data_IF_963575499006
#
_entry.id   IF_963575499006
#
_cell.length_a   1.000
_cell.length_b   1.000
_cell.length_c   1.000
_cell.angle_alpha   90.00
_cell.angle_beta   90.00
_cell.angle_gamma   90.00
#
_symmetry.space_group_name_H-M   'P 1'
#
loop_
_entity.id
_entity.type
_entity.pdbx_description
1 polymer ?
#
# COMPACT_ATOMS: atom_id res chain seq x y z
N UNK A 1 9.11 -1.03 -3.57
CA UNK A 1 8.36 -0.18 -4.31
C UNK A 1 8.14 0.23 -5.57
N UNK A 2 8.80 0.34 -7.03
CA UNK A 2 8.58 0.34 -8.17
C UNK A 2 7.96 -0.63 -8.67
N UNK A 3 8.33 -1.95 -8.33
CA UNK A 3 8.34 -3.32 -8.85
C UNK A 3 6.95 -3.91 -8.72
N UNK A 4 6.65 -3.29 -6.99
CA UNK A 4 5.65 -4.00 -6.34
C UNK A 4 4.70 -3.35 -7.10
N UNK A 5 4.58 -1.28 -7.17
CA UNK A 5 3.56 -1.12 -8.06
C UNK A 5 3.40 -1.61 -9.24
N UNK A 6 4.25 -1.58 -10.11
CA UNK A 6 4.00 -1.91 -11.74
C UNK A 6 4.00 -3.91 -11.94
N UNK A 7 4.01 -4.30 -11.06
CA UNK A 7 4.12 -5.70 -11.13
C UNK A 7 2.64 -6.28 -10.48
N UNK A 8 2.42 -5.71 -9.01
CA UNK A 8 0.81 -5.57 -8.50
C UNK A 8 -0.35 -5.37 -9.47
N UNK A 9 -0.41 -4.05 -10.10
CA UNK A 9 -1.10 -3.23 -10.74
C UNK A 9 -0.95 -4.23 -12.52
N UNK A 10 -0.06 -4.88 -13.08
CA UNK A 10 0.21 -5.34 -13.74
C UNK A 10 -0.44 -6.60 -14.17
N UNK A 11 0.26 -7.79 -13.00
CA UNK A 11 -0.51 -9.03 -12.64
C UNK A 11 -2.00 -9.24 -12.01
N UNK A 12 -2.90 -8.00 -11.59
CA UNK A 12 -3.57 -8.05 -10.96
C UNK A 12 -5.06 -7.49 -12.42
N UNK A 13 -4.20 -7.09 -13.09
CA UNK A 13 -5.28 -6.60 -14.11
C UNK A 13 -4.90 -7.62 -15.43
N UNK A 14 -4.06 -8.42 -15.33
CA UNK A 14 -4.18 -9.82 -16.36
C UNK A 14 -5.20 -10.73 -15.40
N UNK A 15 -4.92 -11.01 -14.37
CA UNK A 15 -5.36 -12.19 -13.20
C UNK A 15 -6.71 -11.60 -12.96
N UNK A 16 -7.18 -10.40 -12.84
CA UNK A 16 -8.25 -10.14 -12.21
C UNK A 16 -8.37 -10.70 -10.48
N UNK A 17 -7.07 -9.96 -10.38
CA UNK A 17 -6.91 -10.37 -8.69
C UNK A 17 -7.18 -8.53 -8.47
N UNK A 18 -8.35 -8.68 -7.23
CA UNK A 18 -8.41 -7.46 -6.99
C UNK A 18 -7.90 -7.00 -5.30
N UNK A 19 -7.03 -8.38 -5.02
CA UNK A 19 -6.22 -8.28 -3.85
C UNK A 19 -5.04 -7.62 -4.53
N UNK A 20 -4.10 -8.02 -5.60
CA UNK A 20 -3.06 -7.81 -6.20
C UNK A 20 -3.30 -6.56 -6.77
N UNK A 21 -4.64 -5.65 -7.10
CA UNK A 21 -4.98 -4.57 -7.83
C UNK A 21 -5.33 -3.63 -6.20
N UNK A 22 -5.56 -4.01 -5.56
CA UNK A 22 -5.35 -3.11 -3.90
C UNK A 22 -3.97 -2.72 -3.24
N UNK A 23 -3.68 -3.74 -3.03
CA UNK A 23 -1.92 -4.08 -2.90
C UNK A 23 -1.29 -3.14 -3.96
N UNK A 24 -1.58 -3.13 -4.98
CA UNK A 24 -0.14 -2.18 -6.45
C UNK A 24 -0.61 -0.65 -5.81
N UNK A 25 -2.38 -0.11 -5.79
CA UNK A 25 -2.38 0.88 -5.62
C UNK A 25 -2.01 1.47 -4.25
N UNK A 26 -2.03 0.79 -3.32
CA UNK A 26 -1.28 0.73 -1.56
C UNK A 26 -0.32 1.65 -1.86
N UNK A 27 0.64 0.33 -2.25
CA UNK A 27 2.05 0.70 -3.02
C UNK A 27 2.51 1.82 -4.15
N UNK A 28 1.47 2.15 -4.82
CA UNK A 28 1.73 3.53 -5.40
C UNK A 28 1.37 4.59 -4.78
N UNK A 29 0.45 4.79 -3.85
CA UNK A 29 0.46 5.81 -3.03
C UNK A 29 1.23 6.62 -2.05
N UNK A 30 1.81 5.28 -1.07
CA UNK A 30 3.05 5.35 -0.59
C UNK A 30 4.23 5.87 -1.30
N UNK A 31 4.57 5.32 -2.62
CA UNK A 31 5.48 6.17 -3.73
C UNK A 31 5.28 7.23 -3.85
N UNK A 32 4.15 7.63 -4.18
CA UNK A 32 3.84 8.92 -4.35
C UNK A 32 4.40 9.77 -3.52
N UNK A 33 3.95 9.91 -1.88
CA UNK A 33 3.84 10.21 -0.87
C UNK A 33 5.35 10.21 -0.36
N UNK A 34 6.09 9.31 -0.37
CA UNK A 34 7.30 8.96 -0.49
C UNK A 34 8.52 10.06 -0.56
N UNK A 35 7.68 9.87 -2.38
CA UNK A 35 8.79 11.02 -3.39
C UNK A 35 8.46 12.94 -2.79
N UNK A 36 7.46 12.65 -2.68
CA UNK A 36 6.76 14.26 -2.16
C UNK A 36 7.51 14.45 -0.80
N UNK A 37 7.21 13.82 0.77
CA UNK A 37 8.68 14.34 1.47
C UNK A 37 9.91 14.21 1.31
N UNK A 38 10.58 13.31 0.50
CA UNK A 38 12.16 13.32 -0.03
C UNK A 38 12.38 14.75 -0.55
N UNK A 39 11.29 15.05 -1.63
CA UNK A 39 11.21 16.59 -2.41
C UNK A 39 10.95 17.69 -1.69
N UNK A 40 10.38 17.53 -0.14
CA UNK A 40 10.32 18.56 0.27
C UNK A 40 11.28 18.92 1.59
N UNK A 41 11.56 17.63 1.93
CA UNK A 41 13.07 17.96 2.58
C UNK A 41 14.18 18.43 2.02
N UNK A 42 14.21 17.67 1.01
CA UNK A 42 15.10 18.53 0.02
C UNK A 42 15.33 20.02 -0.63
N UNK A 43 14.11 20.56 -0.34
CA UNK A 43 13.90 22.08 -0.40
C UNK A 43 14.02 22.86 0.52
N UNK A 44 13.58 21.82 1.65
CA UNK A 44 13.61 22.68 3.34
C UNK A 44 15.95 22.95 3.43
N UNK A 45 16.53 22.26 2.97
CA UNK A 45 17.72 22.39 2.75
C UNK A 45 18.30 23.67 2.30
N UNK A 46 17.90 24.14 1.47
CA UNK A 46 17.77 25.41 0.58
C UNK A 46 17.25 26.67 0.85
N UNK A 47 15.46 26.70 1.64
CA UNK A 47 15.33 28.00 2.08
C UNK A 47 14.55 27.49 3.17
N UNK A 48 14.99 28.16 4.53
CA UNK A 48 14.16 27.77 5.87
C UNK A 48 12.68 28.65 5.80
N UNK A 49 11.60 28.43 5.49
CA UNK A 49 10.05 28.53 6.08
C UNK A 49 9.05 28.20 4.74
N UNK A 50 9.10 26.87 3.96
CA UNK A 50 8.05 26.82 3.34
C UNK A 50 7.70 25.40 3.88
N UNK A 51 7.84 24.33 4.73
CA UNK A 51 8.16 23.30 5.31
C UNK A 51 6.56 22.54 5.25
N UNK A 52 6.34 23.19 6.43
CA UNK A 52 5.01 22.95 6.78
C UNK A 52 3.76 22.52 5.96
N UNK A 53 3.44 24.03 5.17
CA UNK A 53 2.34 24.13 3.90
C UNK A 53 2.39 22.72 2.85
N UNK A 54 3.97 22.66 2.60
CA UNK A 54 3.59 21.34 1.85
C UNK A 54 3.59 20.34 2.47
N UNK A 55 4.44 20.07 3.30
CA UNK A 55 3.74 18.54 3.97
C UNK A 55 2.17 18.36 4.39
N UNK A 56 1.53 19.07 4.27
CA UNK A 56 0.23 19.37 4.71
C UNK A 56 -0.67 18.92 3.36
N UNK A 57 -0.29 19.61 2.41
CA UNK A 57 -0.53 19.54 0.67
C UNK A 57 -0.36 18.02 0.34
N UNK A 58 0.61 17.63 0.38
CA UNK A 58 0.67 16.20 0.24
C UNK A 58 0.29 15.05 0.85
N UNK A 59 -0.01 15.35 2.61
CA UNK A 59 -0.81 14.17 2.74
C UNK A 59 -2.06 14.27 2.86
N UNK A 60 -2.91 15.57 2.84
CA UNK A 60 -4.15 15.53 1.86
C UNK A 60 -4.34 14.94 0.70
N UNK A 61 -3.47 15.39 -0.06
CA UNK A 61 -3.17 14.60 -1.41
C UNK A 61 -3.23 12.75 -1.11
N UNK A 62 -2.71 12.45 -0.21
CA UNK A 62 -2.09 11.16 0.01
C UNK A 62 -3.38 10.85 0.48
N UNK A 63 -4.33 11.16 1.78
CA UNK A 63 -5.18 10.94 2.42
C UNK A 63 -6.71 10.76 1.58
N UNK A 64 -7.02 11.29 0.56
CA UNK A 64 -7.95 11.60 -0.28
C UNK A 64 -7.41 10.47 -1.41
N UNK A 65 -6.62 9.95 -1.69
CA UNK A 65 -5.89 8.96 -2.77
C UNK A 65 -6.47 8.13 -2.22
N UNK A 66 -5.87 7.29 -0.83
CA UNK A 66 -6.24 6.07 0.53
C UNK A 66 -7.74 6.37 -0.02
N UNK A 67 -8.67 7.69 0.20
CA UNK A 67 -10.14 7.35 0.62
C UNK A 67 -10.52 7.19 -1.01
N UNK A 68 -10.39 7.29 -2.19
CA UNK A 68 -10.55 6.94 -3.05
C UNK A 68 -10.50 5.35 -3.48
N UNK A 69 -9.08 5.37 -3.12
CA UNK A 69 -8.74 4.01 -3.63
C UNK A 69 -9.77 2.59 -3.20
N UNK A 70 -10.26 2.60 -1.75
CA UNK A 70 -11.34 1.79 -0.78
C UNK A 70 -12.50 1.46 -1.60
N UNK A 71 -13.69 2.79 -2.50
CA UNK A 71 -14.67 2.19 -3.37
C UNK A 71 -14.52 2.17 -4.17
N UNK A 72 -13.30 2.39 -5.13
CA UNK A 72 -12.68 1.72 -6.72
C UNK A 72 -12.43 0.35 -6.36
N UNK A 73 -12.02 -0.20 -5.55
CA UNK A 73 -11.30 -1.53 -5.50
C UNK A 73 -12.52 -2.47 -4.85
N UNK A 74 -13.30 -1.62 -4.15
CA UNK A 74 -14.20 -3.03 -3.09
C UNK A 74 -15.53 -2.66 -4.13
N UNK A 75 -15.95 -1.61 -4.71
CA UNK A 75 -17.09 -1.67 -5.82
C UNK A 75 -16.68 -2.35 -6.98
N UNK A 76 -15.77 -2.36 -7.19
CA UNK A 76 -14.83 -3.23 -8.51
C UNK A 76 -15.02 -5.14 -8.20
N UNK A 77 -14.75 -5.08 -6.95
CA UNK A 77 -14.11 -6.70 -6.58
C UNK A 77 -16.05 -6.90 -6.20
N UNK A 78 -16.80 -5.95 -5.51
CA UNK A 78 -18.02 -6.58 -5.14
C UNK A 78 -18.91 -7.09 -6.59
N UNK A 79 -18.82 -6.27 -8.02
CA UNK A 79 -19.27 -6.34 -8.69
C UNK A 79 -18.82 -7.71 -9.72
N UNK A 80 -17.54 -7.69 -9.47
CA UNK A 80 -16.70 -9.25 -10.13
C UNK A 80 -17.44 -10.37 -9.34
N UNK A 81 -17.63 -10.22 -7.95
CA UNK A 81 -18.14 -11.13 -7.10
C UNK A 81 -19.49 -11.68 -7.86
N UNK A 82 -20.71 -10.33 -7.40
CA UNK A 82 -21.86 -10.89 -8.07
C UNK A 82 -21.64 -11.43 -9.54
N UNK A 83 -21.07 -11.18 -10.52
CA UNK A 83 -20.90 -11.19 -11.84
C UNK A 83 -20.76 -12.86 -12.07
N UNK A 84 -20.19 -13.61 -11.11
CA UNK A 84 -19.22 -14.35 -11.36
C UNK A 84 -18.08 -14.71 -12.16
N UNK A 85 -17.34 -13.96 -11.69
CA UNK A 85 -16.03 -13.15 -12.43
C UNK A 85 -14.69 -14.34 -11.62
N UNK A 86 -14.14 -15.17 -12.24
CA UNK A 86 -13.22 -15.07 -11.20
C UNK A 86 -11.89 -15.10 -11.25
N UNK A 87 -10.97 -14.60 -10.72
CA UNK A 87 -9.53 -14.31 -10.30
C UNK A 87 -9.25 -15.35 -10.97
N UNK A 88 -7.77 -15.19 -11.73
CA UNK A 88 -7.10 -16.43 -12.47
C UNK A 88 -5.66 -16.04 -11.30
N UNK A 89 -5.49 -17.83 -11.33
CA UNK A 89 -3.86 -17.68 -9.99
C UNK A 89 -2.93 -17.28 -11.23
N UNK A 90 -2.14 -16.31 -10.29
CA UNK A 90 -0.86 -15.26 -10.79
C UNK A 90 -0.01 -15.76 -10.28
N UNK A 91 1.05 -16.92 -11.07
CA UNK A 91 2.36 -16.89 -10.21
C UNK A 91 3.18 -16.17 -10.20
N UNK A 92 3.01 -15.17 -11.26
CA UNK A 92 4.27 -13.94 -10.97
C UNK A 92 3.82 -13.33 -9.83
N UNK A 93 2.47 -12.82 -9.39
CA UNK A 93 1.43 -12.30 -8.40
C UNK A 93 1.76 -13.03 -7.09
N UNK A 94 1.98 -14.08 -7.32
CA UNK A 94 3.09 -15.03 -5.55
C UNK A 94 4.47 -14.60 -5.83
N UNK A 95 5.04 -14.80 -6.75
CA UNK A 95 6.53 -14.25 -6.76
C UNK A 95 6.58 -13.16 -6.15
N UNK A 96 5.90 -11.87 -6.96
CA UNK A 96 5.82 -10.65 -6.36
C UNK A 96 5.42 -10.27 -4.11
N UNK A 97 4.63 -11.15 -4.05
CA UNK A 97 3.80 -11.25 -2.85
C UNK A 97 4.97 -11.49 -1.93
N UNK A 98 5.82 -13.06 -2.32
CA UNK A 98 7.04 -13.45 -1.27
C UNK A 98 8.25 -12.37 -1.52
N UNK A 99 8.56 -11.77 -2.85
CA UNK A 99 9.46 -10.77 -3.07
C UNK A 99 8.79 -9.56 -1.53
N UNK A 100 7.56 -9.20 -1.75
CA UNK A 100 7.06 -7.95 -0.57
C UNK A 100 7.16 -8.60 1.15
N UNK A 101 6.78 -9.55 1.50
CA UNK A 101 6.91 -10.23 2.79
C UNK A 101 8.63 -10.27 3.00
N UNK A 102 9.41 -10.25 2.33
CA UNK A 102 10.78 -10.47 2.52
C UNK A 102 11.43 -9.54 2.43
N UNK A 103 11.31 -8.24 1.98
CA UNK A 103 11.88 -7.12 1.64
C UNK A 103 10.69 -6.09 2.71
N UNK A 104 9.76 -5.97 2.93
CA UNK A 104 9.11 -5.27 4.05
C UNK A 104 10.01 -5.26 5.49
N UNK A 105 9.95 -6.50 5.68
CA UNK A 105 10.56 -6.82 7.25
C UNK A 105 12.31 -5.93 7.28
N UNK A 106 12.93 -6.14 6.29
CA UNK A 106 14.00 -5.66 6.06
C UNK A 106 13.89 -3.69 6.03
N UNK A 107 13.32 -3.41 5.31
CA UNK A 107 12.80 -2.08 5.15
C UNK A 107 12.41 -1.36 6.60
N UNK A 108 11.65 -1.82 6.84
CA UNK A 108 11.34 -1.27 8.11
C UNK A 108 12.29 -1.21 9.30
N UNK A 109 13.36 -2.66 9.33
CA UNK A 109 14.21 -2.62 10.68
C UNK A 109 15.71 -1.44 9.82
N UNK A 110 15.43 -0.86 8.79
CA UNK A 110 16.16 -0.23 7.63
C UNK A 110 15.74 1.26 8.52
N UNK A 111 14.62 1.31 8.34
CA UNK A 111 14.04 2.82 8.39
C UNK A 111 14.12 3.64 9.95
N UNK A 112 13.88 2.13 10.70
CA UNK A 112 13.87 2.37 11.68
C UNK A 112 15.39 2.48 12.84
N UNK A 113 15.85 2.29 12.10
CA UNK A 113 17.60 2.53 12.46
C UNK A 113 17.81 3.92 11.72
N UNK A 114 17.82 4.68 10.91
CA UNK A 114 18.08 5.50 10.08
C UNK A 114 17.21 6.65 10.79
N UNK A 115 16.12 6.35 10.94
CA UNK A 115 15.22 7.15 11.53
C UNK A 115 15.69 7.55 13.53
N UNK A 116 16.57 6.54 13.74
CA UNK A 116 16.59 6.57 15.31
C UNK A 116 18.03 7.47 15.28
N UNK A 117 18.71 6.92 14.24
CA UNK A 117 20.20 7.35 14.18
C UNK A 117 19.74 9.31 13.83
N UNK A 118 18.66 9.73 12.92
CA UNK A 118 18.77 10.98 12.68
C UNK A 118 18.09 11.50 13.11
N UNK A 119 17.55 11.09 14.15
CA UNK A 119 16.10 11.88 15.10
C UNK A 119 15.27 12.22 14.05
N UNK A 120 14.89 11.52 12.75
CA UNK A 120 14.00 11.78 11.95
C UNK A 120 12.74 11.19 12.42
N UNK A 121 11.26 11.92 12.87
CA UNK A 121 10.12 11.25 13.16
C UNK A 121 9.27 10.86 12.33
N UNK A 122 9.35 11.54 10.98
CA UNK A 122 9.07 10.93 9.80
C UNK A 122 9.21 9.68 9.11
N UNK A 123 10.47 10.02 8.97
CA UNK A 123 11.18 8.55 8.72
C UNK A 123 10.50 7.03 10.12
N UNK A 124 10.60 7.11 11.22
CA UNK A 124 9.95 6.39 11.87
C UNK A 124 8.74 6.17 12.34
N UNK A 125 7.84 7.15 11.85
CA UNK A 125 6.53 6.80 11.33
C UNK A 125 6.28 5.67 9.68
N UNK A 126 7.08 5.95 8.90
CA UNK A 126 7.32 5.67 7.37
C UNK A 126 7.88 4.23 7.76
N UNK A 127 8.62 3.81 9.15
CA UNK A 127 8.77 2.50 9.08
C UNK A 127 7.30 1.84 9.96
N UNK A 128 6.46 2.27 10.33
CA UNK A 128 5.16 1.54 11.01
C UNK A 128 4.47 0.93 9.52
N UNK A 129 4.52 2.11 8.25
CA UNK A 129 3.77 1.63 7.20
C UNK A 129 4.82 0.21 6.59
N UNK A 130 5.83 0.42 6.69
CA UNK A 130 6.12 -1.20 6.33
C UNK A 130 5.96 -2.18 6.90
N UNK A 131 5.32 -1.86 7.83
CA UNK A 131 4.74 -3.42 9.21
C UNK A 131 3.21 -3.69 8.36
N UNK A 132 2.41 -2.38 8.23
CA UNK A 132 1.34 -2.60 7.53
C UNK A 132 0.96 -2.89 6.16
N UNK A 133 2.44 -2.97 5.39
CA UNK A 133 2.09 -3.23 3.98
C UNK A 133 3.09 -5.21 4.39
N UNK A 134 3.58 -5.46 5.40
CA UNK A 134 3.73 -6.62 5.66
C UNK A 134 2.70 -7.67 5.58
N UNK A 135 1.96 -6.94 6.31
CA UNK A 135 0.32 -7.58 6.77
C UNK A 135 -0.39 -8.17 5.17
N UNK A 136 -0.68 -6.64 4.52
CA UNK A 136 -0.69 -6.61 3.56
C UNK A 136 -0.68 -7.75 2.65
N UNK A 137 0.83 -7.42 2.69
CA UNK A 137 1.35 -8.78 1.27
C UNK A 137 1.37 -9.91 2.37
N UNK A 138 1.06 -10.00 3.46
CA UNK A 138 0.98 -11.72 3.84
C UNK A 138 -0.45 -12.29 3.50
N UNK A 139 -1.40 -10.94 3.38
CA UNK A 139 -3.29 -11.44 3.29
C UNK A 139 -3.05 -11.86 1.38
N UNK A 140 -2.29 -11.25 0.75
CA UNK A 140 -1.89 -11.20 -0.24
C UNK A 140 -1.89 -12.67 -0.98
N UNK A 141 -0.58 -13.15 -0.21
CA UNK A 141 0.48 -14.16 -0.28
C UNK A 141 -0.70 -15.21 -0.11
N UNK A 142 -1.46 -15.04 0.96
CA UNK A 142 -2.30 -16.38 1.69
C UNK A 142 -3.47 -16.69 0.16
N UNK A 143 -4.29 -15.65 0.21
CA UNK A 143 -5.01 -15.23 -1.09
C UNK A 143 -4.58 -16.15 -2.14
N UNK A 144 -3.58 -15.46 -2.84
CA UNK A 144 -2.99 -16.12 -3.87
C UNK A 144 -2.60 -17.59 -4.21
N UNK A 145 -2.06 -17.95 -2.62
CA UNK A 145 -1.69 -19.29 -2.57
C UNK A 145 -3.08 -20.42 -2.47
N UNK A 146 -3.94 -20.23 -1.66
CA UNK A 146 -5.30 -20.68 -1.40
C UNK A 146 -6.18 -20.91 -2.78
N UNK A 147 -5.73 -19.76 -3.74
CA UNK A 147 -6.33 -19.90 -5.40
C UNK A 147 -5.44 -20.97 -6.15
N UNK A 148 -4.59 -20.74 -5.74
CA UNK A 148 -3.25 -21.54 -6.43
C UNK A 148 -3.62 -22.85 -6.23
N UNK A 149 -3.25 -23.28 -5.39
CA UNK A 149 -3.13 -24.63 -4.40
C UNK A 149 -4.65 -25.43 -4.65
N UNK A 150 -5.70 -24.97 -3.79
CA UNK A 150 -6.97 -25.07 -3.65
C UNK A 150 -7.93 -25.17 -4.72
N UNK A 151 -7.80 -23.73 -5.69
CA UNK A 151 -8.79 -23.52 -6.35
C UNK A 151 -9.76 -22.56 -5.62
N UNK A 152 -9.34 -21.96 -4.87
CA UNK A 152 -10.56 -21.23 -4.18
C UNK A 152 -10.56 -19.64 -4.58
N UNK A 153 -11.29 -19.55 -5.47
CA UNK A 153 -11.46 -18.08 -6.85
C UNK A 153 -11.91 -17.30 -5.31
N UNK A 154 -12.40 -17.44 -4.70
CA UNK A 154 -13.24 -16.55 -3.66
C UNK A 154 -12.18 -16.18 -2.43
N UNK A 155 -11.12 -16.78 -2.31
CA UNK A 155 -10.04 -16.44 -1.38
C UNK A 155 -9.23 -14.86 -1.75
N UNK A 156 -9.21 -14.76 -3.20
CA UNK A 156 -8.75 -13.28 -3.17
C UNK A 156 -9.71 -12.08 -2.94
N UNK A 157 -11.07 -12.08 -2.98
CA UNK A 157 -11.98 -11.72 -2.13
C UNK A 157 -11.79 -11.22 -0.50
N UNK A 158 -11.20 -12.37 -0.16
CA UNK A 158 -11.40 -12.47 1.36
C UNK A 158 -10.30 -11.38 1.46
N UNK A 159 -8.96 -11.66 0.51
CA UNK A 159 -7.63 -10.81 0.70
C UNK A 159 -7.84 -9.26 0.33
N UNK A 160 -8.84 -9.40 -0.95
CA UNK A 160 -9.16 -8.36 -1.12
C UNK A 160 -9.60 -7.17 -0.06
N UNK A 161 -10.56 -7.69 0.98
CA UNK A 161 -11.11 -7.26 2.11
C UNK A 161 -10.19 -6.83 2.94
N UNK A 162 -9.55 -7.84 3.67
CA UNK A 162 -8.29 -7.63 4.39
C UNK A 162 -7.34 -6.71 4.29
N UNK A 163 -6.86 -6.49 3.06
CA UNK A 163 -5.59 -4.95 2.49
C UNK A 163 -6.85 -3.70 2.80
N UNK A 164 -8.51 -3.80 1.84
CA UNK A 164 -8.88 -2.85 2.36
C UNK A 164 -9.14 -1.90 3.61
N UNK A 165 -9.71 -3.29 4.67
CA UNK A 165 -9.13 -3.12 5.86
C UNK A 165 -8.00 -2.30 6.49
N UNK A 166 -7.06 -2.84 6.26
CA UNK A 166 -5.76 -1.82 6.61
C UNK A 166 -5.73 -0.47 5.89
N UNK A 167 -6.02 -0.70 4.89
CA UNK A 167 -6.15 0.72 3.71
C UNK A 167 -7.04 1.79 4.10
N UNK A 168 -8.39 1.45 4.56
CA UNK A 168 -8.98 1.93 5.43
C UNK A 168 -8.69 2.73 6.75
N UNK A 169 -8.22 2.00 7.35
CA UNK A 169 -7.53 2.29 8.89
C UNK A 169 -6.20 3.23 8.50
N UNK A 170 -5.46 3.09 7.50
CA UNK A 170 -4.34 4.25 7.34
C UNK A 170 -5.08 5.66 6.26
N UNK A 171 -6.21 5.31 5.83
CA UNK A 171 -6.80 6.58 5.75
C UNK A 171 -7.33 7.17 6.85
N UNK A 172 -8.00 6.64 7.78
CA UNK A 172 -8.35 7.11 8.77
C UNK A 172 -7.12 8.33 9.81
N UNK A 173 -6.29 7.14 9.89
CA UNK A 173 -4.91 7.56 11.05
C UNK A 173 -4.68 8.77 9.91
N UNK A 174 -4.47 9.12 8.81
CA UNK A 174 -3.90 10.15 8.32
C UNK A 174 -4.81 11.26 8.08
N UNK A 175 -6.34 11.08 7.80
CA UNK A 175 -7.36 11.62 8.46
C UNK A 175 -7.03 12.45 9.39
N UNK A 176 -7.12 12.08 10.99
CA UNK A 176 -7.05 12.53 11.98
C UNK A 176 -5.50 13.37 12.27
N UNK A 177 -4.43 12.95 11.84
CA UNK A 177 -3.42 13.56 11.69
C UNK A 177 -3.37 15.23 11.11
N UNK A 178 -3.95 15.37 10.14
CA UNK A 178 -4.31 16.50 9.53
C UNK A 178 -5.46 17.34 10.39
N UNK A 179 -6.51 16.86 11.27
CA UNK A 179 -7.46 17.71 11.65
C UNK A 179 -7.02 17.74 13.49
N UNK A 180 -5.71 17.37 13.35
CA UNK A 180 -5.29 17.55 15.13
C UNK A 180 -4.25 19.00 15.30
N UNK A 181 -3.63 19.18 14.36
CA UNK A 181 -3.37 20.04 14.08
C UNK A 181 -3.91 21.42 13.64
#
# INVERSE_FOLDING_TARGET
MLIEVFGSIGFGLIAGSFALLAFGGDSLIELVSGIAVLTGLRNESSHSGVSGEHNKRVEKFTSGLLFALIPVIGLGAFYSYITGLKPEASPLGIALAIGAVIVMPYLYVQKKRIGKETRSLPLSIDAIESVTCLFMALALLGGLLAEYFLGLWWADYLATGVILAFVAREAVESYHELHEE
#
